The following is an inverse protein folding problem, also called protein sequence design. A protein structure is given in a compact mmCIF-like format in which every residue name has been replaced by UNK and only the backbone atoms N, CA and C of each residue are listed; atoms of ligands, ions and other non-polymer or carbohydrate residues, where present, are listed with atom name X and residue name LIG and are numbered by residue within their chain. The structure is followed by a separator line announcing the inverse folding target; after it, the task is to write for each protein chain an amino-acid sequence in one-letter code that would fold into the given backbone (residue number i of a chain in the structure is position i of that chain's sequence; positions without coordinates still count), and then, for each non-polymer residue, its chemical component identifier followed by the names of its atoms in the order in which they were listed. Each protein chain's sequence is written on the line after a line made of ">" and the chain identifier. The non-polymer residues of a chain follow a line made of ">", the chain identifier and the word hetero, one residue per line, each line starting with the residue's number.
data_IF_986784246239
#
_entry.id   IF_986784246239
#
_cell.length_a   1.000
_cell.length_b   1.000
_cell.length_c   1.000
_cell.angle_alpha   90.00
_cell.angle_beta   90.00
_cell.angle_gamma   90.00
#
_symmetry.space_group_name_H-M   'P 1'
#
loop_
_entity.id
_entity.type
_entity.pdbx_description
1 polymer ?
#
# COMPACT_ATOMS: atom_id res chain seq x y z
N UNK A 1 8.82 7.60 -10.66
CA UNK A 1 8.28 8.16 -9.38
C UNK A 1 8.44 7.17 -8.43
N UNK A 2 9.63 7.58 -7.23
CA UNK A 2 9.02 6.76 -6.28
C UNK A 2 8.25 7.03 -5.15
N UNK A 3 7.61 6.83 -4.32
CA UNK A 3 6.68 6.65 -3.53
C UNK A 3 7.98 7.03 -2.28
N UNK A 4 6.88 8.22 -1.00
CA UNK A 4 7.73 8.56 0.03
C UNK A 4 6.84 8.02 0.86
N UNK A 5 7.21 7.87 2.10
CA UNK A 5 7.03 7.70 3.19
C UNK A 5 6.01 8.90 4.09
N UNK A 6 4.69 8.54 4.25
CA UNK A 6 3.58 9.38 4.44
C UNK A 6 3.05 10.02 3.61
N UNK A 7 3.45 9.08 2.48
CA UNK A 7 2.26 9.15 0.94
C UNK A 7 1.02 7.89 1.36
N UNK A 8 -0.49 8.83 1.35
CA UNK A 8 -1.27 8.28 0.77
C UNK A 8 -1.94 7.35 -0.12
N UNK A 9 -1.79 5.96 -0.17
CA UNK A 9 -1.47 5.01 -1.45
C UNK A 9 -3.28 4.22 -1.20
N UNK A 10 -3.43 3.19 -2.40
CA UNK A 10 -3.81 1.94 -2.40
C UNK A 10 -3.06 1.10 -2.97
N UNK A 11 -2.50 -0.16 -2.59
CA UNK A 11 -1.95 -1.15 -3.01
C UNK A 11 -2.68 -2.22 -3.03
N UNK A 12 -2.82 -2.58 -4.08
CA UNK A 12 -3.48 -4.08 -4.38
C UNK A 12 -2.71 -5.21 -4.18
N UNK A 13 -2.92 -6.74 -3.92
CA UNK A 13 -1.67 -7.55 -3.52
C UNK A 13 -2.23 -8.76 -3.65
N UNK A 14 -1.75 -10.21 -4.22
CA UNK A 14 -2.43 -11.62 -4.00
C UNK A 14 -2.32 -11.58 -2.68
N UNK A 15 -3.14 -12.47 -2.32
CA UNK A 15 -3.40 -13.49 -1.05
C UNK A 15 -4.05 -14.73 -1.26
N UNK A 16 -3.36 -15.54 -0.77
CA UNK A 16 -4.30 -17.16 -1.27
C UNK A 16 -4.30 -16.77 -2.44
N UNK A 17 -5.50 -17.61 -2.55
CA UNK A 17 -6.13 -17.80 -4.11
C UNK A 17 -6.96 -16.22 -4.53
N UNK A 18 -6.63 -15.00 -3.78
CA UNK A 18 -7.63 -13.89 -3.82
C UNK A 18 -6.57 -12.68 -3.49
N UNK A 19 -7.37 -11.79 -3.91
CA UNK A 19 -6.62 -10.13 -4.02
C UNK A 19 -7.25 -8.79 -2.66
N UNK A 20 -6.05 -8.56 -2.19
CA UNK A 20 -6.73 -8.05 -1.11
C UNK A 20 -6.18 -6.41 -1.26
N UNK A 21 -6.70 -5.49 -1.06
CA UNK A 21 -6.37 -4.02 -1.66
C UNK A 21 -5.91 -3.04 0.58
N UNK A 22 -4.86 -2.90 0.15
CA UNK A 22 -4.11 -1.66 1.34
C UNK A 22 -4.03 -0.39 1.30
N UNK A 23 -5.13 -0.07 1.58
CA UNK A 23 -5.13 1.63 1.32
C UNK A 23 -4.97 2.10 3.00
N UNK A 24 -4.06 3.37 2.85
CA UNK A 24 -3.43 3.99 4.04
C UNK A 24 -2.33 4.97 3.66
N UNK A 25 -1.98 4.93 4.81
CA UNK A 25 -0.59 5.89 4.40
C UNK A 25 0.92 5.02 4.96
N UNK A 26 1.50 5.30 3.68
CA UNK A 26 3.54 4.83 3.59
C UNK A 26 3.85 4.74 4.98
N UNK A 27 4.64 3.72 5.86
CA UNK A 27 5.00 4.02 7.35
C UNK A 27 6.36 3.78 6.53
N UNK A 28 6.71 2.73 5.62
CA UNK A 28 7.87 2.15 5.30
C UNK A 28 8.24 1.83 3.39
N UNK A 29 9.24 2.52 3.09
CA UNK A 29 8.98 2.34 1.49
C UNK A 29 10.45 1.42 1.19
N UNK A 30 10.76 0.21 1.21
CA UNK A 30 12.21 -0.62 0.48
C UNK A 30 11.91 -1.33 -0.59
N UNK A 31 13.06 -1.91 -1.52
CA UNK A 31 12.92 -2.47 -2.78
C UNK A 31 12.10 -3.61 -2.41
N UNK A 32 11.47 -4.38 -1.57
CA UNK A 32 11.52 -5.79 -1.81
C UNK A 32 9.76 -5.88 -1.25
N UNK A 33 9.22 -4.33 -0.33
CA UNK A 33 7.93 -4.51 0.54
C UNK A 33 7.81 -3.34 0.56
N UNK A 34 6.12 -2.59 0.96
CA UNK A 34 5.74 -1.23 1.55
C UNK A 34 5.33 -1.62 2.86
N UNK A 35 5.14 -0.65 3.63
CA UNK A 35 4.83 -0.88 5.25
C UNK A 35 3.55 0.59 4.93
N UNK A 36 2.25 0.05 5.11
CA UNK A 36 1.02 0.58 4.87
C UNK A 36 0.14 0.59 6.31
N UNK A 37 0.23 1.98 6.94
CA UNK A 37 -0.82 2.43 7.87
C UNK A 37 -2.53 2.55 7.22
N UNK A 38 -3.35 0.93 7.57
CA UNK A 38 -4.56 0.96 6.94
C UNK A 38 -5.48 1.07 8.30
N UNK A 39 -6.69 1.58 8.27
CA UNK A 39 -7.53 1.70 9.00
C UNK A 39 -7.92 0.52 9.50
N UNK A 40 -7.66 -1.13 9.52
CA UNK A 40 -7.41 -1.97 10.36
C UNK A 40 -6.22 -2.60 10.73
N UNK A 41 -5.29 -1.32 10.80
CA UNK A 41 -3.93 -1.81 11.38
C UNK A 41 -2.73 -1.74 10.12
N UNK A 42 -1.35 -2.08 10.83
CA UNK A 42 -1.17 -1.98 9.94
C UNK A 42 -0.84 -3.30 8.55
N UNK A 43 -0.28 -2.75 7.57
CA UNK A 43 -0.57 -3.99 6.48
C UNK A 43 1.24 -4.05 6.13
N UNK A 44 1.73 -5.12 6.18
CA UNK A 44 2.83 -4.86 4.76
C UNK A 44 2.65 -6.01 3.96
N UNK A 45 2.98 -5.00 2.63
CA UNK A 45 3.01 -5.91 1.22
C UNK A 45 4.02 -6.22 0.74
N UNK A 46 4.75 -7.56 0.52
CA UNK A 46 5.57 -7.73 -0.43
C UNK A 46 5.30 -7.42 -2.00
N UNK A 47 6.71 -6.60 -2.11
CA UNK A 47 6.59 -6.18 -3.86
C UNK A 47 5.87 -7.73 -5.04
N UNK A 48 6.51 -8.35 -4.49
CA UNK A 48 6.45 -10.17 -5.55
C UNK A 48 4.58 -10.10 -5.85
N UNK A 49 3.83 -9.94 -4.82
CA UNK A 49 2.94 -10.35 -4.76
C UNK A 49 1.37 -9.37 -5.30
N UNK A 50 2.52 -7.88 -5.35
CA UNK A 50 1.82 -6.10 -5.92
C UNK A 50 1.33 -6.68 -7.27
N UNK A 51 0.21 -6.23 -7.36
CA UNK A 51 -0.51 -6.02 -8.58
C UNK A 51 -0.58 -5.09 -9.34
N UNK A 52 -0.88 -3.44 -8.43
CA UNK A 52 -0.59 -2.36 -8.59
C UNK A 52 -0.71 -1.50 -7.69
N UNK A 53 -0.23 -0.46 -7.76
CA UNK A 53 -0.69 0.59 -6.39
C UNK A 53 -0.73 1.96 -7.44
N UNK A 54 -1.56 2.76 -6.55
CA UNK A 54 -1.12 4.19 -6.73
C UNK A 54 -1.41 5.11 -5.43
N UNK A 55 -1.10 6.37 -5.53
CA UNK A 55 -1.26 7.24 -4.85
C UNK A 55 -2.94 8.06 -5.16
N UNK A 56 -3.54 7.96 -3.51
CA UNK A 56 -4.75 8.52 -3.49
C UNK A 56 -4.34 9.84 -2.70
N UNK A 57 -4.77 10.60 -3.35
CA UNK A 57 -5.26 12.43 -3.04
C UNK A 57 -6.05 12.37 -1.52
N UNK A 58 -5.74 12.94 -0.91
CA UNK A 58 -6.62 13.51 0.10
C UNK A 58 -8.32 13.87 -0.10
N UNK A 59 -8.87 13.09 0.57
CA UNK A 59 -10.50 12.69 0.64
C UNK A 59 -10.86 14.37 0.19
N UNK A 60 -11.84 15.11 -0.63
CA UNK A 60 -12.20 16.19 -0.36
C UNK A 60 -13.33 15.88 0.19
N UNK A 61 -14.68 17.02 1.25
CA UNK A 61 -15.39 16.79 1.66
C UNK A 61 -16.42 17.30 0.43
#
# INVERSE_FOLDING_TARGET
>A
MRWAVGTRVVVRYREGEGFRDALGTLLEVAPDHVTIEARRGIVRVEADTMVTGKVVPPARW
#
